data_IF_606422419674
#
_entry.id   IF_606422419674
#
_cell.length_a   1.000
_cell.length_b   1.000
_cell.length_c   1.000
_cell.angle_alpha   90.00
_cell.angle_beta   90.00
_cell.angle_gamma   90.00
#
_symmetry.space_group_name_H-M   'P 1'
#
loop_
_entity.id
_entity.type
_entity.pdbx_description
1 polymer ?
#
# COMPACT_ATOMS: atom_id res chain seq x y z
N UNK A 1 -27.38 3.87 11.93
CA UNK A 1 -26.66 3.37 10.51
C UNK A 1 -25.44 2.41 11.32
N UNK A 2 -25.31 1.07 11.28
CA UNK A 2 -24.14 0.27 11.66
C UNK A 2 -22.70 0.80 11.35
N UNK A 3 -21.89 1.86 11.93
CA UNK A 3 -20.68 2.09 12.32
C UNK A 3 -19.53 1.07 12.35
N UNK A 4 -18.98 0.85 11.43
CA UNK A 4 -17.51 -0.09 11.22
C UNK A 4 -16.58 0.35 12.01
N UNK A 5 -16.14 -0.23 13.12
CA UNK A 5 -15.39 0.17 14.01
C UNK A 5 -13.90 0.26 13.57
N UNK A 6 -13.51 1.29 13.74
CA UNK A 6 -11.81 1.63 13.14
C UNK A 6 -10.60 0.03 13.56
N UNK A 7 -10.74 -0.34 14.71
CA UNK A 7 -10.52 -1.78 14.84
C UNK A 7 -10.45 -2.85 14.17
N UNK A 8 -11.65 -3.00 13.14
CA UNK A 8 -11.81 -3.60 12.26
C UNK A 8 -11.06 -3.48 10.60
N UNK A 9 -11.03 -1.98 10.74
CA UNK A 9 -10.30 -1.46 9.19
C UNK A 9 -8.69 -1.37 9.49
N UNK A 10 -8.93 -0.68 10.70
CA UNK A 10 -7.30 -0.49 11.25
C UNK A 10 -5.80 -1.20 10.35
N UNK A 11 -5.78 -2.41 10.44
CA UNK A 11 -5.40 -3.09 9.90
C UNK A 11 -5.01 -3.48 8.29
N UNK A 12 -5.90 -2.37 7.64
CA UNK A 12 -6.05 -2.36 6.31
C UNK A 12 -5.42 -0.85 5.69
N UNK A 13 -5.58 0.15 6.91
CA UNK A 13 -5.42 1.26 6.57
C UNK A 13 -3.80 1.90 6.87
N UNK A 14 -3.36 0.66 7.61
CA UNK A 14 -2.08 1.18 8.30
C UNK A 14 -1.08 0.94 7.06
N UNK A 15 -1.44 0.39 6.11
CA UNK A 15 -0.08 0.64 4.54
C UNK A 15 -0.96 1.48 3.77
N UNK A 16 0.21 2.16 3.13
CA UNK A 16 -0.83 2.78 1.95
C UNK A 16 0.16 1.98 0.87
N UNK A 17 -0.95 1.91 -0.19
CA UNK A 17 -1.19 0.85 -1.40
C UNK A 17 -0.75 1.49 -2.66
N UNK A 18 -1.16 2.89 -2.81
CA UNK A 18 -0.56 3.37 -3.62
C UNK A 18 -0.09 4.83 -3.46
N UNK A 19 1.04 4.97 -3.82
CA UNK A 19 2.12 6.36 -4.01
C UNK A 19 1.56 7.38 -5.32
N UNK A 20 1.88 8.69 -5.42
CA UNK A 20 2.17 9.28 -6.33
C UNK A 20 3.68 8.87 -7.16
N UNK A 21 3.42 9.05 -8.52
CA UNK A 21 4.69 8.79 -9.29
C UNK A 21 6.06 9.88 -8.91
N UNK A 22 6.94 9.22 -8.57
CA UNK A 22 8.12 9.63 -8.49
C UNK A 22 8.09 9.80 -6.51
N UNK A 23 7.06 9.55 -6.01
CA UNK A 23 7.06 9.65 -4.49
C UNK A 23 7.73 8.70 -3.64
N UNK A 24 7.92 7.61 -4.02
CA UNK A 24 8.66 6.39 -4.05
C UNK A 24 10.22 6.73 -3.93
N UNK A 25 10.51 7.85 -4.44
CA UNK A 25 12.47 7.94 -4.82
C UNK A 25 12.59 9.00 -4.02
N UNK A 26 12.20 9.49 -3.21
CA UNK A 26 13.08 10.31 -1.94
C UNK A 26 12.40 10.09 -1.02
N UNK A 27 12.26 8.81 -0.81
CA UNK A 27 12.17 8.06 0.20
C UNK A 27 13.09 7.10 0.98
N UNK A 28 13.41 6.82 1.78
CA UNK A 28 14.61 5.89 2.69
C UNK A 28 14.57 4.93 2.19
N UNK A 29 16.10 4.26 1.38
CA UNK A 29 16.07 2.95 1.24
C UNK A 29 17.38 2.30 1.76
N UNK A 30 17.21 0.89 1.72
CA UNK A 30 17.83 0.21 1.95
C UNK A 30 18.96 0.12 1.34
N UNK A 31 20.50 0.17 1.32
CA UNK A 31 21.98 0.53 0.72
C UNK A 31 22.47 -0.67 0.77
N UNK A 32 22.60 -1.45 2.05
CA UNK A 32 23.21 -2.30 2.56
C UNK A 32 22.68 -3.33 3.56
N UNK A 33 22.95 -4.41 3.69
CA UNK A 33 22.55 -5.37 4.94
C UNK A 33 24.07 -5.61 5.85
N UNK A 34 23.38 -6.63 6.37
CA UNK A 34 24.88 -7.05 7.49
C UNK A 34 25.20 -8.67 6.60
N UNK A 35 26.48 -8.30 6.78
CA UNK A 35 27.12 -9.83 5.94
C UNK A 35 26.57 -9.58 4.39
N UNK A 36 26.39 -8.90 3.68
CA UNK A 36 26.42 -8.78 2.50
C UNK A 36 25.37 -9.88 2.18
N UNK A 37 24.65 -9.83 3.10
CA UNK A 37 23.07 -11.49 2.55
C UNK A 37 22.45 -10.25 2.16
N UNK A 38 21.79 -11.22 0.72
CA UNK A 38 21.19 -10.70 -0.22
C UNK A 38 19.58 -10.86 -0.37
N UNK A 39 19.34 -11.33 1.34
CA UNK A 39 17.81 -11.35 1.63
C UNK A 39 17.71 -11.40 3.32
N UNK A 40 16.82 -10.45 3.63
CA UNK A 40 16.88 -10.37 4.75
C UNK A 40 15.50 -10.23 5.68
N UNK A 41 15.48 -10.79 6.48
CA UNK A 41 14.81 -11.69 7.42
C UNK A 41 14.28 -10.91 8.76
N UNK A 42 13.52 -11.09 9.83
CA UNK A 42 13.00 -10.41 10.77
C UNK A 42 14.14 -11.00 11.53
N UNK A 43 14.82 -10.15 12.74
CA UNK A 43 15.86 -9.98 13.41
C UNK A 43 17.03 -9.75 12.81
N UNK A 44 16.98 -9.44 11.48
CA UNK A 44 18.47 -9.41 10.50
C UNK A 44 18.27 -7.53 10.58
N UNK A 45 20.05 -6.94 10.66
CA UNK A 45 20.25 -5.98 10.80
C UNK A 45 20.36 -5.66 9.22
N UNK A 46 19.74 -3.89 8.99
CA UNK A 46 20.12 -3.78 7.60
C UNK A 46 20.26 -2.08 7.51
N UNK A 47 20.91 -1.51 6.52
CA UNK A 47 21.67 0.21 6.52
C UNK A 47 20.58 0.53 5.53
N UNK A 48 20.19 1.67 6.05
CA UNK A 48 19.42 2.66 5.33
C UNK A 48 19.67 4.35 5.06
N UNK A 49 19.87 5.23 3.79
CA UNK A 49 19.85 5.76 3.49
C UNK A 49 18.85 6.87 3.59
N UNK A 50 18.62 8.31 4.02
CA UNK A 50 17.57 8.77 3.92
C UNK A 50 16.65 9.18 4.76
N UNK A 51 17.18 8.34 6.48
CA UNK A 51 16.36 8.81 7.36
C UNK A 51 17.02 9.61 8.23
N UNK A 52 15.81 10.44 8.62
CA UNK A 52 16.00 11.77 9.57
C UNK A 52 15.66 11.14 10.85
N UNK A 53 16.38 11.66 11.76
CA UNK A 53 15.94 11.67 13.48
C UNK A 53 14.64 11.90 13.93
N UNK A 54 13.93 12.93 13.27
CA UNK A 54 12.55 13.17 13.53
C UNK A 54 11.25 12.67 12.83
N UNK A 55 11.70 11.64 12.07
CA UNK A 55 10.81 10.96 11.62
C UNK A 55 10.77 9.64 12.35
N UNK A 56 10.94 9.48 13.31
CA UNK A 56 10.20 8.32 14.12
C UNK A 56 11.23 7.00 14.03
N UNK A 57 11.16 6.37 15.03
CA UNK A 57 11.81 5.06 15.07
C UNK A 57 11.05 4.01 14.55
N UNK A 58 9.88 4.18 14.69
CA UNK A 58 8.89 2.38 13.94
C UNK A 58 8.77 3.26 12.11
N UNK A 59 9.46 1.95 11.64
CA UNK A 59 9.14 2.24 10.12
C UNK A 59 8.24 0.85 9.43
N UNK A 60 7.62 1.39 8.33
CA UNK A 60 7.66 0.01 7.16
C UNK A 60 8.45 0.02 6.17
N UNK A 61 8.45 -1.27 5.58
CA UNK A 61 9.29 -0.84 4.24
C UNK A 61 8.39 -1.77 2.83
N UNK A 62 8.85 -1.06 2.00
CA UNK A 62 8.29 -1.54 1.12
C UNK A 62 8.76 -1.22 -0.62
N UNK A 63 8.15 -2.23 -1.24
CA UNK A 63 8.73 -2.47 -2.53
C UNK A 63 8.13 -1.80 -3.78
N UNK A 64 8.42 -0.85 -4.59
CA UNK A 64 7.79 -0.27 -5.63
C UNK A 64 7.29 -1.40 -6.39
N UNK A 65 5.87 -1.39 -6.88
CA UNK A 65 5.16 -2.46 -7.75
C UNK A 65 5.13 -2.12 -8.93
N UNK A 66 3.61 -2.51 -9.55
CA UNK A 66 3.17 -2.19 -10.82
C UNK A 66 2.79 -0.58 -10.79
N UNK A 67 2.82 -0.10 -12.11
CA UNK A 67 2.84 1.36 -12.32
C UNK A 67 0.93 1.35 -12.46
N UNK A 68 0.07 2.05 -11.64
CA UNK A 68 -1.35 2.01 -11.61
C UNK A 68 -1.77 2.97 -12.85
N UNK A 69 -2.02 2.42 -14.16
CA UNK A 69 -2.91 3.11 -15.10
C UNK A 69 -4.49 3.16 -15.28
N UNK A 70 -5.09 4.09 -15.79
CA UNK A 70 -6.40 4.11 -16.01
C UNK A 70 -7.04 3.85 -17.48
N UNK A 71 -7.24 2.41 -17.48
CA UNK A 71 -7.29 1.69 -18.78
C UNK A 71 -8.10 2.34 -19.63
N UNK A 72 -9.08 3.20 -19.53
CA UNK A 72 -10.02 4.48 -20.17
C UNK A 72 -9.23 5.71 -20.44
N UNK A 73 -8.31 6.59 -19.85
CA UNK A 73 -7.53 7.12 -20.45
C UNK A 73 -6.17 7.30 -20.91
N UNK A 74 -5.81 6.65 -20.21
CA UNK A 74 -3.87 5.81 -20.29
C UNK A 74 -3.20 6.63 -19.12
N UNK A 75 -3.61 7.46 -18.36
CA UNK A 75 -3.14 8.53 -17.44
C UNK A 75 -2.72 7.21 -16.20
N UNK A 76 -1.33 7.45 -16.10
CA UNK A 76 -0.99 7.03 -14.61
C UNK A 76 -1.58 7.63 -13.58
N UNK A 77 -2.06 6.83 -12.91
CA UNK A 77 -2.66 7.11 -11.56
C UNK A 77 -1.54 6.79 -10.65
N UNK A 78 -0.59 6.50 -10.23
CA UNK A 78 0.44 6.42 -9.18
C UNK A 78 1.21 4.93 -9.58
N UNK A 79 1.90 4.29 -8.01
CA UNK A 79 2.65 3.58 -8.25
C UNK A 79 2.42 2.35 -7.09
N UNK A 80 1.83 1.19 -7.19
CA UNK A 80 1.51 0.07 -5.85
C UNK A 80 3.04 -0.07 -5.22
N UNK A 81 2.47 0.39 -3.93
CA UNK A 81 3.40 0.31 -2.90
C UNK A 81 3.28 -1.40 -1.87
N UNK A 82 3.97 -2.36 -2.73
CA UNK A 82 3.60 -3.51 -1.25
C UNK A 82 4.90 -3.21 -0.17
N UNK A 83 3.98 -3.65 0.71
CA UNK A 83 4.54 -4.17 1.88
C UNK A 83 5.29 -4.87 2.24
N UNK A 84 6.38 -5.15 2.53
CA UNK A 84 7.03 -6.39 3.06
C UNK A 84 7.58 -6.47 3.97
N UNK A 85 7.62 -5.15 4.84
CA UNK A 85 7.86 -6.07 6.21
C UNK A 85 7.68 -4.64 7.00
N UNK A 86 8.12 -4.75 8.44
CA UNK A 86 8.77 -3.35 9.48
C UNK A 86 9.96 -3.16 10.19
N UNK A 87 10.40 -2.30 10.42
CA UNK A 87 11.48 -2.11 10.64
C UNK A 87 11.74 -1.17 11.96
N UNK A 88 12.78 -1.29 12.66
CA UNK A 88 12.97 -0.27 13.85
C UNK A 88 14.08 0.37 13.68
N UNK A 89 14.13 1.23 14.05
CA UNK A 89 15.77 2.13 13.46
C UNK A 89 16.10 2.14 15.06
N UNK A 90 17.54 1.61 15.25
CA UNK A 90 18.43 1.29 15.90
C UNK A 90 19.41 2.25 16.58
N UNK A 91 19.87 3.21 15.81
CA UNK A 91 21.09 3.72 15.36
C UNK A 91 20.55 4.94 14.31
N UNK A 92 20.19 6.44 14.11
CA UNK A 92 20.36 7.12 13.13
C UNK A 92 21.78 7.83 12.74
N UNK A 93 21.94 7.60 11.51
CA UNK A 93 23.31 7.77 10.78
C UNK A 93 23.26 8.04 9.33
N UNK A 94 24.93 8.37 8.79
CA UNK A 94 24.57 8.20 7.28
C UNK A 94 25.97 7.50 6.99
N UNK A 95 25.43 5.77 6.79
CA UNK A 95 23.75 4.93 6.85
C UNK A 95 23.20 5.34 8.43
N UNK A 96 22.02 5.35 7.98
CA UNK A 96 21.14 4.33 9.46
C UNK A 96 20.92 3.13 9.79
N UNK A 97 21.38 2.70 11.00
CA UNK A 97 21.05 1.47 10.95
C UNK A 97 19.43 0.81 11.86
N UNK A 98 18.86 -0.19 11.14
CA UNK A 98 18.15 -0.99 11.46
C UNK A 98 17.75 -1.96 11.10
N UNK A 99 16.62 -2.81 12.98
CA UNK A 99 16.13 -3.72 12.69
C UNK A 99 14.73 -4.85 11.96
N UNK A 100 14.74 -5.15 11.33
CA UNK A 100 13.39 -5.76 10.61
C UNK A 100 12.86 -6.45 11.97
N UNK A 101 11.75 -6.05 12.32
CA UNK A 101 11.11 -6.35 13.25
C UNK A 101 9.73 -7.62 12.75
N UNK A 102 9.43 -7.61 11.68
CA UNK A 102 8.86 -8.24 11.20
C UNK A 102 9.06 -8.44 9.18
N UNK A 103 8.92 -9.65 8.46
CA UNK A 103 9.56 -9.42 7.26
C UNK A 103 7.97 -10.74 6.78
N UNK A 104 7.51 -9.83 5.93
CA UNK A 104 6.47 -10.52 5.08
C UNK A 104 6.70 -11.65 3.72
N UNK A 105 7.55 -10.50 3.18
CA UNK A 105 8.21 -11.07 2.26
C UNK A 105 9.80 -10.44 2.58
N UNK A 106 10.43 -11.72 1.54
CA UNK A 106 11.95 -11.38 1.29
C UNK A 106 12.04 -9.55 1.33
N UNK A 107 12.86 -9.04 2.27
CA UNK A 107 13.56 -7.71 2.11
C UNK A 107 14.91 -7.54 1.67
N UNK A 108 14.70 -7.03 0.53
CA UNK A 108 15.76 -6.05 -0.51
C UNK A 108 16.92 -5.18 -0.31
N UNK A 109 18.34 -5.03 -0.84
CA UNK A 109 18.51 -3.58 -1.16
C UNK A 109 17.73 -3.18 -2.46
N UNK A 110 17.79 -2.22 -2.18
CA UNK A 110 16.74 -0.96 -2.56
C UNK A 110 14.94 -0.98 -2.49
N UNK A 111 14.95 -1.39 -1.28
CA UNK A 111 13.87 -1.08 -0.90
C UNK A 111 13.57 -0.22 0.10
N UNK A 112 12.09 0.71 0.09
CA UNK A 112 11.97 2.06 0.49
C UNK A 112 11.29 1.73 1.56
N UNK A 113 11.22 2.81 2.61
CA UNK A 113 10.79 2.96 3.86
C UNK A 113 9.78 4.39 4.02
N UNK A 114 9.03 3.67 5.24
CA UNK A 114 7.95 5.05 5.25
C UNK A 114 7.57 5.05 7.09
N UNK A 115 7.63 6.19 7.24
CA UNK A 115 7.50 6.03 8.54
C UNK A 115 6.33 5.38 8.81
N UNK A 116 5.84 4.52 10.33
CA UNK A 116 5.32 3.59 10.69
C UNK A 116 3.92 4.74 10.90
N UNK A 117 2.52 4.82 10.34
CA UNK A 117 1.61 5.58 10.62
C UNK A 117 1.08 5.03 12.24
N UNK A 118 1.58 5.46 13.27
CA UNK A 118 0.90 5.37 15.19
C UNK A 118 -0.35 6.07 15.07
N UNK A 119 -1.47 5.89 15.07
CA UNK A 119 -3.00 6.35 14.72
C UNK A 119 -3.65 4.95 14.97
N UNK A 120 -5.28 6.24 16.22
CA UNK A 120 -6.09 6.12 16.20
C UNK A 120 -7.33 5.78 14.97
N UNK A 121 -7.42 4.59 14.22
CA UNK A 121 -8.22 4.83 12.79
C UNK A 121 -9.95 5.69 13.55
N UNK A 122 -10.77 6.88 12.99
CA UNK A 122 -11.75 6.92 13.54
C UNK A 122 -12.38 5.74 12.83
N UNK A 123 -13.77 5.26 13.54
CA UNK A 123 -14.36 4.91 13.20
C UNK A 123 -15.02 5.68 11.98
N UNK A 124 -15.90 4.71 10.84
CA UNK A 124 -16.43 5.12 9.78
C UNK A 124 -17.46 4.82 9.90
N UNK A 125 -18.55 5.91 9.15
CA UNK A 125 -20.00 5.52 8.86
C UNK A 125 -20.31 5.03 7.41
N UNK A 126 -20.05 3.79 7.27
CA UNK A 126 -20.37 4.15 5.61
C UNK A 126 -22.00 4.80 5.34
N UNK A 127 -21.69 5.52 4.04
CA UNK A 127 -22.93 5.85 3.22
C UNK A 127 -22.40 6.16 1.95
N UNK A 128 -23.37 6.03 1.13
CA UNK A 128 -23.58 6.06 -0.61
C UNK A 128 -23.11 7.64 -1.01
N UNK A 129 -22.32 7.26 -1.91
CA UNK A 129 -21.50 8.61 -2.47
C UNK A 129 -23.04 9.66 -3.25
N UNK A 130 -23.09 11.00 -2.70
CA UNK A 130 -23.92 12.16 -3.38
C UNK A 130 -24.50 11.72 -4.65
N UNK A 131 -23.36 11.44 -5.41
CA UNK A 131 -23.54 11.37 -6.86
C UNK A 131 -22.95 10.12 -7.33
N UNK A 132 -23.61 9.33 -8.53
CA UNK A 132 -23.52 7.85 -9.29
C UNK A 132 -22.10 7.91 -9.39
N UNK A 133 -21.13 7.07 -9.16
CA UNK A 133 -19.87 6.94 -9.14
C UNK A 133 -19.59 5.82 -9.88
N UNK A 134 -18.69 5.69 -10.98
CA UNK A 134 -18.34 4.04 -11.45
C UNK A 134 -17.02 4.40 -11.81
N UNK A 135 -16.22 3.54 -11.83
CA UNK A 135 -14.53 3.13 -11.96
C UNK A 135 -14.88 1.86 -12.03
N UNK A 136 -13.39 1.41 -12.44
CA UNK A 136 -12.79 0.14 -12.89
C UNK A 136 -11.38 0.15 -11.57
N UNK A 137 -12.02 -1.47 -11.27
CA UNK A 137 -10.43 -2.30 -10.25
C UNK A 137 -9.43 -2.43 -11.39
N UNK A 138 -8.28 -1.82 -10.42
CA UNK A 138 -6.96 -1.44 -11.26
C UNK A 138 -6.30 -2.86 -10.73
N UNK A 139 -6.12 -2.98 -9.50
CA UNK A 139 -5.32 -4.42 -8.55
C UNK A 139 -6.05 -4.62 -7.62
N UNK A 140 -5.45 -6.04 -7.57
CA UNK A 140 -6.36 -6.90 -6.90
C UNK A 140 -4.99 -7.17 -5.50
N UNK A 141 -5.23 -6.44 -4.00
CA UNK A 141 -4.27 -7.23 -3.56
C UNK A 141 -4.21 -8.33 -2.93
N UNK A 142 -2.93 -9.03 -2.86
CA UNK A 142 -2.57 -10.45 -2.35
C UNK A 142 -3.39 -12.02 -3.80
N UNK A 143 -3.62 -11.08 -4.85
CA UNK A 143 -4.30 -12.33 -5.35
C UNK A 143 -4.00 -11.62 -7.05
N UNK A 144 -3.91 -12.50 -7.96
CA UNK A 144 -3.72 -12.68 -9.33
C UNK A 144 -4.74 -12.73 -10.22
N UNK A 145 -5.68 -13.24 -9.31
CA UNK A 145 -6.92 -14.06 -10.41
C UNK A 145 -8.29 -13.83 -9.91
N UNK A 146 -8.62 -13.80 -8.43
CA UNK A 146 -9.57 -13.86 -7.34
C UNK A 146 -9.92 -12.58 -6.72
N UNK A 147 -10.91 -12.08 -6.60
CA UNK A 147 -11.24 -10.88 -5.69
C UNK A 147 -12.16 -12.02 -4.94
N UNK A 148 -11.48 -11.96 -3.24
CA UNK A 148 -12.26 -13.04 -2.35
C UNK A 148 -12.65 -11.74 -1.38
N UNK A 149 -13.60 -12.34 -0.71
CA UNK A 149 -14.29 -11.71 0.39
C UNK A 149 -12.68 -10.89 1.27
N UNK A 150 -12.87 -9.52 1.70
CA UNK A 150 -12.16 -8.98 2.50
C UNK A 150 -10.28 -8.62 1.76
N UNK A 151 -10.79 -8.73 -0.05
CA UNK A 151 -9.45 -8.56 -0.65
C UNK A 151 -9.64 -6.89 -1.04
N UNK A 152 -8.32 -5.90 -0.50
CA UNK A 152 -8.20 -5.03 -0.59
C UNK A 152 -7.70 -4.60 -2.17
N UNK A 153 -8.90 -3.31 -3.05
CA UNK A 153 -8.58 -3.05 -3.91
C UNK A 153 -8.39 -1.72 -4.43
N UNK A 154 -7.48 -1.52 -5.62
CA UNK A 154 -7.32 -0.74 -6.08
C UNK A 154 -8.16 0.05 -6.97
N UNK A 155 -8.60 1.64 -7.30
CA UNK A 155 -9.87 2.04 -8.42
C UNK A 155 -9.18 3.27 -8.95
N UNK A 156 -9.69 3.52 -10.23
CA UNK A 156 -9.54 4.61 -11.05
C UNK A 156 -10.18 5.41 -10.58
N UNK A 157 -10.53 6.14 -9.54
CA UNK A 157 -11.80 7.29 -8.90
C UNK A 157 -11.01 6.96 -7.55
N UNK A 158 -11.17 8.45 -7.55
CA UNK A 158 -10.29 9.10 -5.96
C UNK A 158 -11.33 10.76 -5.80
N UNK A 159 -10.80 10.98 -4.76
CA UNK A 159 -10.89 12.72 -4.33
C UNK A 159 -11.34 13.98 -5.29
N UNK A 160 -10.89 13.54 -6.61
CA UNK A 160 -11.12 14.38 -7.72
C UNK A 160 -12.37 14.08 -8.09
N UNK A 161 -12.71 12.62 -7.95
CA UNK A 161 -14.18 12.35 -9.08
C UNK A 161 -15.28 12.09 -7.68
N UNK A 162 -14.85 12.47 -6.68
CA UNK A 162 -15.93 12.51 -5.66
C UNK A 162 -15.87 11.41 -4.76
N UNK A 163 -14.90 10.34 -4.67
CA UNK A 163 -14.85 9.19 -3.90
C UNK A 163 -14.49 9.72 -2.50
N UNK A 164 -14.83 9.59 -1.47
CA UNK A 164 -14.37 10.25 0.08
C UNK A 164 -14.37 9.03 1.05
N UNK A 165 -13.84 9.10 2.32
CA UNK A 165 -13.73 7.93 3.38
C UNK A 165 -14.98 7.71 3.67
N UNK A 166 -15.17 6.48 4.01
CA UNK A 166 -16.47 6.05 4.42
C UNK A 166 -17.89 5.58 2.99
N UNK A 167 -17.27 5.97 1.97
CA UNK A 167 -18.35 5.58 0.54
C UNK A 167 -18.30 4.38 0.37
N UNK A 168 -19.54 3.71 0.02
CA UNK A 168 -19.87 2.09 0.09
C UNK A 168 -20.13 2.50 -1.57
N UNK A 169 -19.53 1.21 -2.43
CA UNK A 169 -19.27 1.02 -3.91
C UNK A 169 -19.94 -0.51 -3.88
N UNK A 170 -20.44 -0.67 -4.83
CA UNK A 170 -21.19 -2.21 -5.35
C UNK A 170 -20.20 -2.65 -6.49
N UNK A 171 -19.34 -3.75 -6.22
CA UNK A 171 -18.71 -4.71 -7.35
C UNK A 171 -19.42 -5.08 -7.81
N UNK A 172 -19.84 -5.29 -9.36
CA UNK A 172 -20.29 -5.79 -10.38
C UNK A 172 -19.25 -6.39 -11.45
N UNK A 173 -19.20 -7.42 -11.64
CA UNK A 173 -18.70 -8.57 -13.02
C UNK A 173 -19.51 -8.01 -14.18
N UNK A 174 -18.85 -7.36 -15.62
CA UNK A 174 -19.14 -7.85 -17.08
C UNK A 174 -19.51 -8.92 -17.34
N UNK A 175 -20.82 -9.52 -17.41
CA UNK A 175 -20.83 -10.77 -18.08
C UNK A 175 -20.08 -10.82 -19.46
N UNK A 176 -19.67 -11.78 -19.98
CA UNK A 176 -19.62 -11.79 -21.22
C UNK A 176 -20.71 -11.96 -22.25
N UNK A 177 -21.41 -11.30 -23.29
CA UNK A 177 -22.48 -11.74 -23.90
C UNK A 177 -21.98 -12.83 -24.65
N UNK A 178 -23.02 -13.81 -24.57
CA UNK A 178 -22.61 -14.74 -25.23
C UNK A 178 -23.20 -14.41 -26.84
N UNK A 179 -22.63 -14.74 -27.54
CA UNK A 179 -23.28 -14.42 -28.97
C UNK A 179 -24.23 -15.66 -29.14
N UNK A 180 -25.00 -15.49 -29.42
CA UNK A 180 -26.17 -17.15 -29.89
C UNK A 180 -25.71 -16.82 -31.41
N UNK A 181 -24.70 -17.95 -32.12
CA UNK A 181 -25.18 -18.08 -33.38
C UNK A 181 -26.36 -18.50 -33.97
N UNK A 182 -27.05 -18.32 -34.41
CA UNK A 182 -28.42 -18.14 -35.13
C UNK A 182 -28.02 -19.54 -36.36
#
# INVERSE_FOLDING_TARGET
>A
VPTIPGSAIGPFLTQPLVVEVGGMDTLPRIVATEEERVIVGAGNTAYVSGMQPNDGINWQVFRPGETLTDPETGEVLGLEAVHVGDARVKRFGSPSTIEITRAKQEINQGDRLMPAREGTFPAYVPHAPDKAIRGQILSVRGSVADISQYSIVSINRGSRDGVEVGHVLASVRRGDQMVRET
#
